data_IF_022850041085
#
_entry.id   IF_022850041085
#
_cell.length_a   1.000
_cell.length_b   1.000
_cell.length_c   1.000
_cell.angle_alpha   90.00
_cell.angle_beta   90.00
_cell.angle_gamma   90.00
#
_symmetry.space_group_name_H-M   'P 1'
#
loop_
_entity.id
_entity.type
_entity.pdbx_description
1 polymer ?
#
# COMPACT_ATOMS: atom_id res chain seq x y z
N UNK A 1 23.07 -9.70 -17.49
CA UNK A 1 23.65 -8.95 -16.07
C UNK A 1 23.51 -9.85 -15.10
N UNK A 2 24.63 -9.83 -14.71
CA UNK A 2 24.61 -10.15 -12.96
C UNK A 2 24.24 -9.24 -12.23
N UNK A 3 23.68 -9.68 -10.98
CA UNK A 3 23.04 -8.67 -10.16
C UNK A 3 24.31 -8.06 -9.52
N UNK A 4 24.65 -6.81 -9.29
CA UNK A 4 25.53 -6.25 -8.31
C UNK A 4 25.24 -6.09 -6.99
N UNK A 5 25.58 -6.53 -5.83
CA UNK A 5 25.47 -6.47 -4.20
C UNK A 5 25.78 -4.82 -4.02
N UNK A 6 24.43 -4.51 -3.30
CA UNK A 6 24.82 -2.84 -2.82
C UNK A 6 25.46 -2.56 -1.56
N UNK A 7 25.91 -2.14 -1.02
CA UNK A 7 26.91 -1.85 0.11
C UNK A 7 26.08 -2.14 1.30
N UNK A 8 25.07 -2.44 1.20
CA UNK A 8 24.25 -2.60 2.54
C UNK A 8 23.87 -4.53 2.41
N UNK A 9 24.76 -5.22 1.24
CA UNK A 9 24.04 -6.68 0.85
C UNK A 9 23.48 -6.96 0.34
N UNK A 10 22.48 -5.93 -0.56
CA UNK A 10 21.17 -6.46 -1.09
C UNK A 10 21.49 -6.60 -2.26
N UNK A 11 20.66 -7.44 -3.41
CA UNK A 11 20.70 -7.52 -4.87
C UNK A 11 19.53 -6.89 -5.37
N UNK A 12 20.33 -5.94 -6.61
CA UNK A 12 19.64 -4.98 -7.81
C UNK A 12 19.19 -5.85 -8.44
N UNK A 13 18.13 -6.23 -8.93
CA UNK A 13 17.44 -7.43 -9.65
C UNK A 13 16.13 -6.83 -9.73
N UNK A 14 15.27 -5.69 -9.15
CA UNK A 14 14.13 -5.02 -9.43
C UNK A 14 14.00 -4.57 -10.70
N UNK A 15 13.31 -5.08 -11.61
CA UNK A 15 13.49 -4.01 -12.72
C UNK A 15 12.00 -3.11 -12.98
N UNK A 16 12.07 -2.67 -14.24
CA UNK A 16 10.64 -0.99 -14.44
C UNK A 16 9.70 -1.92 -14.05
N UNK A 17 9.56 -2.84 -14.95
CA UNK A 17 7.89 -4.25 -15.32
C UNK A 17 7.96 -4.47 -13.98
N UNK A 18 9.09 -5.55 -13.18
CA UNK A 18 8.73 -5.40 -11.75
C UNK A 18 8.24 -4.82 -10.94
N UNK A 19 8.55 -3.62 -10.66
CA UNK A 19 8.23 -2.33 -9.93
C UNK A 19 7.10 -1.77 -10.33
N UNK A 20 6.30 -1.38 -11.51
CA UNK A 20 4.76 -1.53 -11.93
C UNK A 20 4.21 -2.55 -11.18
N UNK A 21 4.27 -3.94 -11.77
CA UNK A 21 3.77 -4.84 -11.27
C UNK A 21 3.55 -4.67 -9.57
N UNK A 22 4.61 -4.73 -8.70
CA UNK A 22 4.69 -4.20 -7.51
C UNK A 22 3.49 -2.73 -6.81
N UNK A 23 3.62 -2.06 -7.99
CA UNK A 23 2.86 -1.39 -7.27
C UNK A 23 1.18 -1.21 -7.46
N UNK A 24 1.09 -2.11 -9.26
CA UNK A 24 -0.03 -2.17 -9.01
C UNK A 24 -0.95 -3.45 -8.01
N UNK A 25 0.02 -4.57 -8.02
CA UNK A 25 -0.38 -5.92 -6.80
C UNK A 25 -0.42 -4.76 -5.16
N UNK A 26 0.43 -3.66 -5.23
CA UNK A 26 0.38 -2.58 -3.97
C UNK A 26 -1.17 -1.80 -3.83
N UNK A 27 -1.34 -1.29 -5.21
CA UNK A 27 -2.81 -0.43 -5.08
C UNK A 27 -3.92 -1.48 -5.06
N UNK A 28 -4.02 -2.34 -5.75
CA UNK A 28 -5.02 -3.36 -6.55
C UNK A 28 -4.97 -4.57 -5.35
N UNK A 29 -5.43 -4.21 -4.12
CA UNK A 29 -5.92 -5.11 -2.91
C UNK A 29 -7.18 -5.00 -2.28
N UNK A 30 -7.69 -5.29 -1.57
CA UNK A 30 -9.21 -5.14 -0.83
C UNK A 30 -10.38 -4.17 -0.96
N UNK A 31 -9.66 -2.92 -1.05
CA UNK A 31 -10.65 -1.82 -1.52
C UNK A 31 -11.58 -1.78 -3.08
N UNK A 32 -10.75 -2.14 -3.52
CA UNK A 32 -11.66 -2.24 -5.31
C UNK A 32 -12.51 -2.99 -5.14
N UNK A 33 -12.30 -4.15 -4.18
CA UNK A 33 -13.36 -5.27 -4.16
C UNK A 33 -14.55 -5.23 -3.35
N UNK A 34 -14.69 -4.25 -2.26
CA UNK A 34 -15.32 -4.21 -1.22
C UNK A 34 -15.70 -2.90 -0.95
N UNK A 35 -15.51 -1.89 -1.65
CA UNK A 35 -15.96 -0.54 -1.86
C UNK A 35 -17.08 0.08 -2.55
N UNK A 36 -17.21 -0.40 -3.78
CA UNK A 36 -18.17 -0.29 -4.59
C UNK A 36 -19.92 -0.08 -4.31
N UNK A 37 -19.98 -0.78 -3.52
CA UNK A 37 -21.54 -1.26 -2.87
C UNK A 37 -21.74 -0.15 -1.50
N UNK A 38 -20.42 0.02 -0.93
CA UNK A 38 -20.65 0.74 0.39
C UNK A 38 -20.97 2.76 0.06
N UNK A 39 -19.52 2.36 -1.07
CA UNK A 39 -19.76 3.73 -1.69
C UNK A 39 -21.17 4.07 -2.31
N UNK A 40 -21.32 3.60 -3.33
CA UNK A 40 -22.14 3.53 -3.97
C UNK A 40 -23.67 3.72 -2.82
N UNK A 41 -23.93 2.75 -1.55
CA UNK A 41 -24.95 2.95 -1.00
C UNK A 41 -25.05 4.36 -0.40
N UNK A 42 -24.23 5.14 0.34
CA UNK A 42 -23.64 6.31 0.87
C UNK A 42 -24.50 7.52 -0.38
N UNK A 43 -23.55 7.82 -1.37
CA UNK A 43 -23.92 8.44 -2.21
C UNK A 43 -24.31 8.24 -3.68
N UNK A 44 -24.47 7.37 -4.06
CA UNK A 44 -25.24 6.74 -5.22
C UNK A 44 -24.40 6.79 -6.24
N UNK A 45 -24.65 7.47 -7.28
CA UNK A 45 -24.30 7.77 -8.71
C UNK A 45 -22.93 8.58 -8.97
N UNK A 46 -22.47 9.50 -7.53
CA UNK A 46 -21.64 10.64 -7.50
C UNK A 46 -20.62 9.76 -6.68
N UNK A 47 -20.81 8.30 -6.62
CA UNK A 47 -19.59 7.82 -6.22
C UNK A 47 -18.91 7.42 -7.70
N UNK A 48 -19.23 8.03 -8.70
CA UNK A 48 -17.90 8.40 -9.97
C UNK A 48 -17.55 9.24 -9.66
N UNK A 49 -17.96 10.23 -8.99
CA UNK A 49 -17.26 11.64 -8.65
C UNK A 49 -16.09 11.59 -7.67
N UNK A 50 -16.42 10.65 -6.52
CA UNK A 50 -15.81 10.23 -5.36
C UNK A 50 -14.34 9.57 -5.94
N UNK A 51 -14.52 8.44 -6.91
CA UNK A 51 -13.51 7.77 -7.65
C UNK A 51 -12.58 8.77 -8.31
N UNK A 52 -13.23 9.43 -8.81
CA UNK A 52 -12.33 10.70 -9.90
C UNK A 52 -11.55 11.60 -8.90
N UNK A 53 -12.25 12.20 -7.85
CA UNK A 53 -11.54 13.03 -6.97
C UNK A 53 -10.36 12.27 -5.85
N UNK A 54 -10.56 11.09 -5.86
CA UNK A 54 -9.42 9.97 -5.21
C UNK A 54 -8.47 9.76 -5.56
N UNK A 55 -9.25 9.51 -7.33
CA UNK A 55 -7.86 9.39 -8.25
C UNK A 55 -6.92 10.44 -8.48
N UNK A 56 -7.44 11.69 -8.63
CA UNK A 56 -6.82 13.11 -8.61
C UNK A 56 -5.98 13.39 -7.80
N UNK A 57 -6.37 12.78 -6.40
CA UNK A 57 -5.17 12.66 -4.84
C UNK A 57 -4.69 12.25 -4.67
N UNK A 58 -4.77 10.65 -5.27
CA UNK A 58 -3.55 10.19 -5.36
C UNK A 58 -2.89 10.65 -6.63
N UNK A 59 -2.96 11.10 -7.55
CA UNK A 59 -2.14 11.51 -8.49
C UNK A 59 -1.03 12.59 -8.54
N UNK A 60 -2.01 13.42 -7.52
CA UNK A 60 -0.75 14.49 -6.33
C UNK A 60 0.20 14.39 -5.41
N UNK A 61 -0.43 12.88 -4.41
CA UNK A 61 0.02 12.38 -3.74
C UNK A 61 1.66 11.64 -4.85
N UNK A 62 1.46 11.09 -5.76
CA UNK A 62 2.22 10.32 -6.66
C UNK A 62 3.09 11.15 -6.87
N UNK A 63 2.77 11.82 -7.48
CA UNK A 63 3.65 13.10 -8.20
C UNK A 63 4.91 13.57 -6.68
N UNK A 64 4.53 13.49 -5.55
CA UNK A 64 5.28 13.98 -4.39
C UNK A 64 6.09 12.91 -4.60
N UNK A 65 6.01 11.79 -4.41
CA UNK A 65 6.61 10.53 -4.26
C UNK A 65 7.56 10.60 -5.15
N UNK A 66 7.26 10.78 -6.76
CA UNK A 66 7.93 10.27 -7.74
C UNK A 66 9.36 11.35 -7.99
N UNK A 67 9.23 12.92 -7.66
CA UNK A 67 10.24 13.63 -7.48
C UNK A 67 10.64 12.95 -6.34
N UNK A 68 10.36 12.86 -5.12
CA UNK A 68 11.27 12.94 -4.04
C UNK A 68 11.95 11.42 -4.10
N UNK A 69 11.61 10.32 -4.55
CA UNK A 69 12.12 8.98 -5.11
C UNK A 69 13.34 9.18 -5.63
N UNK A 70 12.76 10.42 -7.02
CA UNK A 70 14.09 10.26 -7.87
C UNK A 70 15.52 10.67 -7.46
N UNK A 71 15.17 11.76 -5.98
CA UNK A 71 16.84 11.76 -5.74
C UNK A 71 17.63 10.64 -4.66
N UNK A 72 16.76 9.93 -4.55
CA UNK A 72 17.42 8.22 -3.57
C UNK A 72 17.42 6.99 -4.69
N UNK A 73 18.51 6.37 -3.99
CA UNK A 73 19.24 4.74 -4.18
C UNK A 73 18.71 4.24 -3.29
N UNK A 74 18.81 4.75 -2.17
CA UNK A 74 18.42 3.95 -0.53
C UNK A 74 17.56 2.71 -0.27
N UNK A 75 16.98 1.87 0.18
CA UNK A 75 16.12 1.40 1.09
C UNK A 75 15.44 1.97 2.08
N UNK A 76 14.31 2.63 2.02
CA UNK A 76 13.35 3.10 3.25
C UNK A 76 12.20 3.84 3.03
N UNK A 77 12.22 4.51 1.53
CA UNK A 77 11.20 5.23 1.18
C UNK A 77 10.86 6.02 1.73
N UNK A 78 9.45 6.14 2.10
CA UNK A 78 9.42 8.16 3.43
C UNK A 78 10.30 8.10 4.23
N UNK A 79 10.40 6.80 5.02
CA UNK A 79 11.18 6.88 5.98
C UNK A 79 12.60 7.60 5.72
N UNK A 80 13.14 7.25 4.68
CA UNK A 80 14.61 7.72 4.19
C UNK A 80 14.31 9.26 3.69
N UNK A 81 13.32 9.89 3.03
CA UNK A 81 13.12 10.89 2.84
C UNK A 81 12.81 11.89 3.74
N UNK A 82 11.68 11.50 4.36
CA UNK A 82 11.79 12.37 5.60
C UNK A 82 12.76 12.11 6.61
N UNK A 83 13.59 11.39 7.03
CA UNK A 83 15.00 11.62 7.75
C UNK A 83 15.62 12.52 6.97
N UNK A 84 16.21 12.54 5.57
CA UNK A 84 17.21 13.72 4.92
C UNK A 84 16.84 14.53 4.83
N UNK A 85 15.29 15.19 5.02
CA UNK A 85 14.70 16.36 5.02
C UNK A 85 15.10 17.14 6.31
N UNK A 86 14.64 16.22 7.62
CA UNK A 86 13.93 16.95 8.94
C UNK A 86 14.81 15.87 9.99
N UNK A 87 15.52 14.81 9.50
CA UNK A 87 16.68 14.26 10.67
C UNK A 87 16.08 12.79 11.02
N UNK A 88 16.85 12.23 11.94
CA UNK A 88 16.84 10.66 12.43
C UNK A 88 15.46 10.74 13.02
N UNK A 89 14.88 11.65 13.82
CA UNK A 89 14.00 11.77 14.72
C UNK A 89 12.87 11.79 13.81
N UNK A 90 12.30 12.33 12.68
CA UNK A 90 11.68 12.48 11.91
C UNK A 90 11.15 11.40 11.00
N UNK A 91 12.09 10.89 10.28
CA UNK A 91 12.52 10.31 9.76
C UNK A 91 12.19 8.83 10.66
N UNK A 92 12.50 8.68 11.66
CA UNK A 92 12.30 7.11 12.36
C UNK A 92 10.32 6.75 12.60
N UNK A 93 9.46 8.29 12.89
CA UNK A 93 8.58 8.30 13.25
C UNK A 93 7.93 8.26 12.16
N UNK A 94 8.03 8.44 10.87
CA UNK A 94 7.51 7.98 9.36
C UNK A 94 7.64 6.42 8.99
N UNK A 95 9.02 6.05 8.97
CA UNK A 95 9.17 5.01 9.03
C UNK A 95 8.63 3.68 9.84
N UNK A 96 7.88 4.40 11.50
CA UNK A 96 7.58 3.24 12.27
C UNK A 96 5.92 3.42 12.00
N UNK A 97 5.01 4.70 11.66
CA UNK A 97 4.22 4.53 10.93
C UNK A 97 3.81 4.23 10.05
N UNK A 98 4.56 3.75 8.94
CA UNK A 98 4.91 3.48 7.74
C UNK A 98 4.86 2.09 7.71
N UNK A 99 4.90 1.05 9.25
CA UNK A 99 5.28 -0.20 9.17
C UNK A 99 4.33 -0.42 10.01
N UNK A 100 3.75 0.60 10.98
CA UNK A 100 2.43 0.10 11.55
C UNK A 100 0.98 -0.23 10.48
N UNK A 101 0.74 1.09 9.61
CA UNK A 101 -0.19 1.04 8.24
C UNK A 101 0.41 -0.09 7.53
N UNK A 102 1.47 -0.70 7.49
CA UNK A 102 1.46 -2.19 6.95
C UNK A 102 1.23 -3.33 7.41
N UNK A 103 1.50 -3.70 8.66
CA UNK A 103 1.43 -4.87 9.52
C UNK A 103 -0.61 -4.58 9.62
N UNK A 104 -0.95 -3.79 9.79
CA UNK A 104 -2.55 -3.56 9.62
C UNK A 104 -3.06 -3.86 8.77
N UNK A 105 -2.64 -3.01 6.96
CA UNK A 105 -3.42 -3.51 6.50
C UNK A 105 -3.14 -5.22 5.79
N UNK A 106 -1.99 -5.72 6.31
CA UNK A 106 -2.31 -6.83 5.70
C UNK A 106 -3.09 -7.46 6.73
N UNK A 107 -3.12 -7.37 7.96
CA UNK A 107 -4.40 -8.58 9.15
C UNK A 107 -5.54 -7.91 8.15
N UNK A 108 -5.93 -6.78 7.95
CA UNK A 108 -7.09 -6.40 7.09
C UNK A 108 -7.37 -7.22 5.70
N UNK A 109 -6.16 -7.08 4.87
CA UNK A 109 -6.46 -8.08 3.47
C UNK A 109 -6.68 -9.44 4.00
N UNK A 110 -5.66 -10.17 4.97
CA UNK A 110 -6.20 -11.31 5.10
C UNK A 110 -7.49 -11.77 5.92
N UNK A 111 -8.28 -10.89 6.56
CA UNK A 111 -9.31 -11.61 6.99
C UNK A 111 -10.51 -11.25 5.39
N UNK A 112 -10.19 -10.19 4.74
CA UNK A 112 -11.03 -10.52 3.12
C UNK A 112 -10.37 -11.21 2.57
N UNK A 113 -9.34 -11.69 2.39
CA UNK A 113 -8.91 -13.20 2.19
C UNK A 113 -9.94 -14.63 2.42
N UNK A 114 -9.85 -14.56 3.55
CA UNK A 114 -10.80 -15.54 4.35
C UNK A 114 -12.28 -15.59 3.51
N UNK A 115 -12.75 -14.16 3.51
CA UNK A 115 -14.62 -14.40 3.17
C UNK A 115 -14.39 -14.67 1.51
N UNK A 116 -13.19 -14.24 0.74
CA UNK A 116 -13.34 -14.80 -0.55
C UNK A 116 -13.18 -16.23 -1.26
N UNK A 117 -12.34 -17.02 -0.09
CA UNK A 117 -11.75 -18.06 -0.11
C UNK A 117 -12.70 -19.20 0.73
N UNK A 118 -13.55 -18.42 1.34
CA UNK A 118 -14.84 -19.05 1.82
C UNK A 118 -16.34 -19.26 1.13
N UNK A 119 -15.81 -19.00 -0.34
CA UNK A 119 -16.98 -18.87 -1.55
C UNK A 119 -16.76 -20.53 -2.04
N UNK A 120 -14.98 -20.88 -2.00
CA UNK A 120 -14.72 -22.36 -2.53
C UNK A 120 -14.54 -23.40 -0.96
N UNK A 121 -14.20 -23.17 0.26
CA UNK A 121 -14.01 -23.56 0.80
C UNK A 121 -14.87 -23.02 2.37
N UNK A 122 -15.57 -23.11 2.41
CA UNK A 122 -16.40 -22.50 3.65
C UNK A 122 -16.00 -22.90 4.71
N UNK A 123 -15.20 -23.52 5.41
CA UNK A 123 -14.39 -23.87 6.66
C UNK A 123 -13.71 -22.77 6.95
N UNK A 124 -12.96 -22.15 5.68
CA UNK A 124 -12.02 -20.70 5.84
C UNK A 124 -12.30 -19.83 6.57
N UNK A 125 -14.24 -19.47 6.88
CA UNK A 125 -14.95 -18.33 7.15
C UNK A 125 -14.69 -17.84 8.91
N UNK A 126 -14.63 -19.42 9.29
CA UNK A 126 -14.14 -18.94 10.90
C UNK A 126 -13.79 -19.72 11.53
N UNK A 127 -13.93 -19.76 12.59
CA UNK A 127 -12.89 -21.21 14.07
C UNK A 127 -11.47 -21.45 13.45
N UNK A 128 -11.40 -22.50 14.00
CA UNK A 128 -10.11 -22.83 13.60
C UNK A 128 -9.70 -23.02 11.78
N UNK A 129 -10.88 -23.11 10.76
CA UNK A 129 -10.04 -23.17 9.73
C UNK A 129 -9.68 -22.13 9.27
N UNK A 130 -10.47 -20.88 9.51
CA UNK A 130 -9.45 -19.77 9.58
C UNK A 130 -8.46 -19.12 10.02
N UNK A 131 -8.09 -19.97 11.17
CA UNK A 131 -6.52 -19.75 11.77
C UNK A 131 -5.91 -20.36 10.91
N UNK A 132 -5.84 -21.69 10.59
CA UNK A 132 -5.19 -22.44 9.92
C UNK A 132 -4.73 -22.13 8.25
N UNK A 133 -5.80 -21.34 7.96
CA UNK A 133 -5.75 -20.50 6.37
C UNK A 133 -4.81 -19.71 6.51
N UNK A 134 -5.02 -18.63 7.63
CA UNK A 134 -4.41 -17.69 7.68
C UNK A 134 -3.03 -17.72 8.47
N UNK A 135 -2.61 -19.31 8.79
CA UNK A 135 -1.06 -19.39 9.28
C UNK A 135 -0.32 -19.88 8.25
N UNK A 136 -1.17 -20.71 7.11
CA UNK A 136 -0.72 -21.59 5.79
C UNK A 136 -0.31 -19.77 4.87
N UNK A 137 -1.24 -19.35 4.58
CA UNK A 137 -0.96 -18.20 3.91
C UNK A 137 0.59 -17.59 4.42
N UNK A 138 0.52 -16.85 5.21
CA UNK A 138 1.15 -15.93 5.86
C UNK A 138 2.82 -16.90 6.15
N UNK A 139 2.91 -17.67 6.16
CA UNK A 139 3.98 -18.85 6.37
C UNK A 139 3.99 -18.95 4.55
N UNK A 140 3.36 -19.13 4.50
CA UNK A 140 3.98 -19.52 2.41
C UNK A 140 4.43 -17.86 2.05
N UNK A 141 3.95 -16.71 2.27
CA UNK A 141 4.34 -15.40 1.97
C UNK A 141 5.76 -15.44 2.73
N UNK A 142 5.86 -15.61 3.81
CA UNK A 142 7.06 -15.38 4.67
C UNK A 142 8.34 -16.41 4.26
N UNK A 143 7.86 -17.54 3.86
CA UNK A 143 8.92 -18.19 3.03
C UNK A 143 9.15 -17.98 1.43
N UNK A 144 8.43 -17.24 0.67
CA UNK A 144 8.90 -16.66 -0.18
C UNK A 144 9.73 -15.54 -0.17
N UNK A 145 9.28 -14.86 0.49
CA UNK A 145 10.04 -13.08 0.96
C UNK A 145 11.45 -13.72 1.40
N UNK A 146 11.54 -15.08 2.03
CA UNK A 146 12.91 -15.56 2.66
C UNK A 146 13.74 -16.05 1.61
N UNK A 147 12.90 -16.82 0.93
CA UNK A 147 14.22 -17.25 -0.26
C UNK A 147 14.75 -16.39 -1.29
N UNK A 148 14.44 -15.29 -0.97
CA UNK A 148 14.91 -14.36 -1.85
C UNK A 148 14.20 -13.66 -2.78
N UNK A 149 14.68 -12.10 -3.35
CA UNK A 149 13.91 -10.69 -4.16
C UNK A 149 13.71 -11.28 -5.57
N UNK A 150 14.14 -12.82 -6.14
CA UNK A 150 13.82 -12.87 -7.29
C UNK A 150 12.66 -13.82 -7.50
N UNK A 151 12.67 -15.15 -6.74
CA UNK A 151 11.28 -15.58 -6.13
C UNK A 151 10.31 -14.76 -6.00
N UNK A 152 10.66 -13.63 -5.17
CA UNK A 152 9.65 -12.65 -4.84
C UNK A 152 8.69 -11.98 -5.69
N UNK A 153 9.88 -11.29 -6.81
CA UNK A 153 9.68 -10.69 -7.93
C UNK A 153 8.54 -11.26 -9.21
N UNK A 154 9.18 -13.04 -9.39
CA UNK A 154 8.20 -13.62 -10.26
C UNK A 154 7.09 -13.96 -9.87
N UNK A 155 7.00 -14.07 -8.85
CA UNK A 155 5.78 -14.84 -7.87
C UNK A 155 4.42 -13.09 -8.04
N UNK A 156 5.01 -12.42 -7.73
CA UNK A 156 4.30 -10.81 -7.54
C UNK A 156 3.81 -10.51 -9.07
N UNK A 157 4.72 -10.49 -10.11
CA UNK A 157 4.18 -11.05 -11.80
C UNK A 157 3.13 -11.70 -11.77
N UNK A 158 2.95 -12.85 -11.55
CA UNK A 158 2.09 -13.99 -11.73
C UNK A 158 1.36 -13.43 -11.20
N UNK A 159 1.14 -13.29 -9.50
CA UNK A 159 -0.20 -12.56 -8.92
C UNK A 159 -0.76 -11.40 -10.26
N UNK A 160 0.26 -10.71 -10.20
CA UNK A 160 -0.40 -9.23 -10.84
C UNK A 160 -1.42 -9.53 -12.41
N UNK A 161 -0.81 -10.28 -13.19
CA UNK A 161 -1.34 -10.68 -13.95
C UNK A 161 -2.49 -11.74 -13.97
N UNK A 162 -2.56 -12.36 -13.16
CA UNK A 162 -3.74 -13.17 -12.62
C UNK A 162 -4.61 -12.52 -11.89
N UNK A 163 -4.72 -11.32 -11.44
CA UNK A 163 -5.87 -10.50 -10.89
C UNK A 163 -5.88 -9.29 -12.04
N UNK A 164 -5.63 -9.16 -13.04
CA UNK A 164 -5.67 -7.99 -13.74
C UNK A 164 -6.67 -8.56 -15.23
N UNK A 165 -6.15 -9.87 -15.65
CA UNK A 165 -6.93 -10.50 -16.30
C UNK A 165 -8.87 -10.69 -16.27
N UNK A 166 -9.08 -11.45 -14.63
CA UNK A 166 -10.42 -11.49 -14.64
C UNK A 166 -10.95 -10.20 -14.25
N UNK A 167 -10.50 -8.69 -13.77
CA UNK A 167 -10.71 -7.63 -13.70
C UNK A 167 -11.10 -7.00 -15.03
N UNK A 168 -9.97 -6.77 -16.25
CA UNK A 168 -10.29 -6.76 -17.69
C UNK A 168 -11.27 -7.41 -18.15
N UNK A 169 -11.29 -8.79 -17.89
CA UNK A 169 -12.82 -9.09 -19.08
C UNK A 169 -13.57 -8.73 -17.88
N UNK A 170 -13.95 -8.60 -16.92
CA UNK A 170 -15.04 -8.53 -16.23
C UNK A 170 -15.70 -6.75 -16.95
N UNK A 171 -14.46 -6.01 -17.14
CA UNK A 171 -14.59 -4.49 -17.55
C UNK A 171 -14.89 -4.74 -19.13
N UNK A 172 -14.27 -5.11 -19.60
CA UNK A 172 -14.28 -5.52 -20.94
C UNK A 172 -15.81 -6.05 -22.03
N UNK A 173 -16.08 -6.93 -20.58
CA UNK A 173 -17.18 -7.88 -21.62
C UNK A 173 -18.73 -6.87 -20.66
N UNK A 174 -18.77 -6.51 -19.16
CA UNK A 174 -19.31 -6.07 -18.84
C UNK A 174 -19.68 -4.42 -19.40
N UNK A 175 -19.19 -3.55 -20.06
CA UNK A 175 -19.66 -2.31 -20.54
C UNK A 175 -20.37 -2.93 -21.54
N UNK A 176 -20.96 -3.81 -22.06
CA UNK A 176 -21.25 -4.02 -23.05
C UNK A 176 -22.78 -4.69 -22.65
N UNK A 177 -23.21 -4.91 -21.34
CA UNK A 177 -24.47 -5.11 -20.41
C UNK A 177 -24.90 -3.68 -19.15
N UNK A 178 -23.71 -2.97 -19.48
CA UNK A 178 -24.08 -1.87 -18.71
C UNK A 178 -25.31 -1.13 -19.35
N UNK A 179 -26.61 -0.79 -18.16
CA UNK A 179 -27.67 -0.53 -18.11
C UNK A 179 -27.46 1.25 -18.11
N UNK A 180 -27.71 1.76 -19.10
CA UNK A 180 -26.95 3.27 -18.80
C UNK A 180 -28.25 4.18 -18.37
N UNK A 181 -29.85 3.69 -18.33
CA UNK A 181 -30.36 4.26 -17.24
C UNK A 181 -30.27 3.69 -15.89
N UNK A 182 -29.63 3.12 -15.41
CA UNK A 182 -29.23 2.86 -14.24
C UNK A 182 -28.55 4.53 -13.22
N UNK A 183 -28.11 4.82 -14.14
CA UNK A 183 -27.54 6.34 -13.88
C UNK A 183 -28.31 7.37 -13.58
N UNK A 184 -28.60 7.94 -12.31
CA UNK A 184 -29.54 8.73 -12.08
C UNK A 184 -28.74 9.88 -11.19
N UNK A 185 -28.13 11.08 -11.61
CA UNK A 185 -27.42 12.36 -10.66
C UNK A 185 -29.01 13.07 -10.61
N UNK A 186 -29.73 12.29 -9.31
CA UNK A 186 -30.56 13.23 -8.51
C UNK A 186 -29.78 14.64 -7.71
N UNK A 187 -30.30 14.69 -6.64
CA UNK A 187 -30.20 15.51 -5.53
C UNK A 187 -28.49 15.56 -5.22
N UNK A 188 -27.53 16.38 -5.17
CA UNK A 188 -26.14 16.32 -4.58
C UNK A 188 -26.17 15.56 -2.89
N UNK A 189 -25.18 14.40 -2.72
CA UNK A 189 -25.29 14.05 -1.05
C UNK A 189 -24.74 15.45 -0.52
N UNK A 190 -25.16 15.19 0.98
CA UNK A 190 -24.27 16.17 2.18
C UNK A 190 -23.08 15.84 2.41
N UNK A 191 -22.43 16.67 2.30
CA UNK A 191 -20.97 16.96 3.15
C UNK A 191 -20.40 15.90 3.75
N UNK A 192 -20.98 15.50 4.36
CA UNK A 192 -20.76 14.13 5.70
C UNK A 192 -20.25 12.94 4.75
N UNK A 193 -21.67 12.03 4.22
CA UNK A 193 -21.71 11.23 3.56
C UNK A 193 -20.69 11.08 2.10
N UNK A 194 -20.40 12.42 1.89
CA UNK A 194 -19.60 12.64 0.53
C UNK A 194 -18.08 12.52 0.84
N UNK A 195 -17.94 13.12 2.04
CA UNK A 195 -16.75 13.23 2.92
C UNK A 195 -16.38 11.93 3.13
N UNK A 196 -16.98 10.96 3.87
CA UNK A 196 -16.75 9.63 4.27
C UNK A 196 -16.57 8.66 3.10
N UNK A 197 -17.10 8.85 2.11
CA UNK A 197 -16.96 7.92 1.06
C UNK A 197 -15.66 8.42 0.30
N UNK A 198 -15.04 9.63 0.14
CA UNK A 198 -13.99 9.92 -0.18
C UNK A 198 -13.22 9.54 0.83
N UNK A 199 -13.24 9.22 2.18
CA UNK A 199 -12.02 8.94 2.73
C UNK A 199 -11.73 7.63 2.47
N UNK A 200 -12.76 6.53 2.45
CA UNK A 200 -12.84 5.07 2.14
C UNK A 200 -12.05 4.95 1.33
N UNK A 201 -12.74 5.55 0.24
CA UNK A 201 -11.86 5.83 -1.29
C UNK A 201 -10.19 5.52 -1.42
N UNK A 202 -10.09 6.71 -0.64
CA UNK A 202 -8.70 6.86 -0.36
C UNK A 202 -7.53 5.43 0.12
N UNK A 203 -8.58 4.41 0.80
CA UNK A 203 -8.29 3.40 1.00
C UNK A 203 -7.81 2.68 -0.39
N UNK A 204 -8.75 2.51 -1.63
CA UNK A 204 -8.30 2.39 -2.25
C UNK A 204 -7.28 2.24 -3.03
N UNK A 205 -6.97 3.09 -2.95
CA UNK A 205 -5.56 4.33 -3.85
C UNK A 205 -4.46 4.01 -3.04
N UNK A 206 -4.39 3.77 -1.80
CA UNK A 206 -3.36 3.56 -1.53
C UNK A 206 -2.29 2.16 -1.67
N UNK A 207 -0.77 2.32 -0.91
CA UNK A 207 -0.51 1.07 -1.77
C UNK A 207 0.95 1.26 -2.19
N UNK A 208 0.44 2.57 -3.39
CA UNK A 208 1.47 2.88 -4.47
C UNK A 208 2.98 3.23 -3.12
N UNK A 209 3.10 3.71 -2.26
CA UNK A 209 4.15 3.82 -1.54
C UNK A 209 5.01 2.91 -0.92
N UNK A 210 4.61 1.32 -1.35
CA UNK A 210 5.58 0.17 -1.46
C UNK A 210 6.43 0.12 -2.25
N UNK A 211 5.92 0.07 -3.21
CA UNK A 211 7.70 0.35 -4.17
C UNK A 211 8.48 1.28 -4.06
N UNK A 212 8.45 2.37 -3.48
CA UNK A 212 9.54 3.18 -3.35
C UNK A 212 10.32 2.65 -1.70
N UNK A 213 9.50 1.46 -1.14
CA UNK A 213 10.22 0.73 0.08
C UNK A 213 11.97 -0.03 0.06
N UNK A 214 11.79 -0.75 -1.08
CA UNK A 214 13.05 -1.47 -1.48
C UNK A 214 13.91 -0.75 -2.77
N UNK A 215 13.84 0.60 -2.47
CA UNK A 215 15.15 1.41 -3.35
C UNK A 215 16.59 0.83 -3.61
N UNK A 216 17.00 0.19 -2.75
CA UNK A 216 18.17 -0.26 -2.72
C UNK A 216 18.31 -2.23 -3.39
N UNK A 217 17.38 -2.48 -3.67
CA UNK A 217 16.64 -3.88 -4.21
C UNK A 217 16.67 -3.33 -5.90
N UNK A 218 16.17 -2.13 -6.56
CA UNK A 218 15.60 -1.40 -7.96
C UNK A 218 17.00 -1.57 -8.58
N UNK A 219 17.25 -1.58 -10.03
CA UNK A 219 18.28 -1.36 -10.82
C UNK A 219 18.55 0.14 -11.12
N UNK A 220 17.68 1.03 -11.51
CA UNK A 220 17.81 2.51 -11.49
C UNK A 220 16.65 2.86 -10.94
N UNK A 221 16.86 2.91 -9.55
CA UNK A 221 15.39 3.41 -8.80
C UNK A 221 15.46 4.86 -8.75
N UNK A 222 16.17 5.90 -9.29
CA UNK A 222 15.91 7.24 -9.62
C UNK A 222 14.89 7.71 -11.09
N UNK A 223 15.06 6.46 -12.13
CA UNK A 223 14.16 6.43 -13.55
C UNK A 223 13.10 5.85 -13.15
N UNK A 224 12.95 4.59 -12.71
CA UNK A 224 12.27 3.25 -12.67
C UNK A 224 10.95 3.95 -11.20
N UNK A 225 11.37 4.32 -10.35
CA UNK A 225 10.42 4.73 -9.25
C UNK A 225 8.97 5.92 -9.94
N UNK A 226 10.15 7.00 -10.85
CA UNK A 226 8.54 8.06 -11.06
C UNK A 226 8.19 7.03 -11.70
N UNK A 227 8.62 6.56 -13.24
CA UNK A 227 7.80 5.82 -14.77
C UNK A 227 6.73 4.68 -13.40
N UNK A 228 7.22 4.03 -12.33
CA UNK A 228 6.56 2.89 -12.17
C UNK A 228 5.28 3.24 -11.36
N UNK A 229 5.27 4.64 -10.64
CA UNK A 229 4.37 4.88 -9.57
C UNK A 229 3.63 5.71 -10.37
N UNK A 230 3.45 6.36 -11.52
CA UNK A 230 2.53 7.42 -12.23
C UNK A 230 1.81 6.54 -13.88
N UNK A 231 2.54 5.48 -14.04
CA UNK A 231 1.85 4.09 -14.99
C UNK A 231 0.89 3.62 -14.29
N UNK A 232 1.60 2.86 -12.70
CA UNK A 232 0.63 2.18 -11.88
C UNK A 232 -0.35 3.11 -11.75
N UNK A 233 -0.65 4.37 -11.23
CA UNK A 233 -1.72 5.11 -10.74
C UNK A 233 -2.68 5.38 -11.99
N UNK A 234 -2.42 5.97 -12.74
CA UNK A 234 -2.75 6.47 -13.95
C UNK A 234 -3.34 4.79 -14.02
N UNK A 235 -3.08 3.58 -14.83
CA UNK A 235 -3.90 2.27 -14.89
C UNK A 235 -5.03 2.17 -13.97
N UNK A 236 -4.48 2.08 -12.19
CA UNK A 236 -5.44 1.77 -11.31
C UNK A 236 -6.67 2.94 -11.75
N UNK A 237 -6.42 4.09 -11.61
CA UNK A 237 -7.67 4.96 -11.83
C UNK A 237 -8.70 4.87 -12.90
N UNK A 238 -8.24 4.02 -14.05
CA UNK A 238 -9.00 4.00 -15.24
C UNK A 238 -10.08 2.64 -14.93
N UNK A 239 -8.97 1.30 -14.37
CA UNK A 239 -9.74 0.31 -14.02
C UNK A 239 -10.78 0.42 -13.08
N UNK A 240 -10.49 1.25 -11.57
CA UNK A 240 -11.28 1.46 -10.61
C UNK A 240 -12.77 2.45 -11.32
N UNK A 241 -12.46 3.14 -12.07
CA UNK A 241 -13.43 3.83 -12.82
C UNK A 241 -14.09 3.41 -13.62
N UNK A 242 -14.10 2.69 -14.46
CA UNK A 242 -14.49 1.33 -15.27
C UNK A 242 -15.23 -0.14 -14.49
N UNK A 243 -14.53 -0.28 -13.46
CA UNK A 243 -14.90 -1.15 -12.77
C UNK A 243 -16.28 -0.49 -11.89
N UNK A 244 -16.53 0.51 -11.25
CA UNK A 244 -17.38 1.57 -10.74
C UNK A 244 -18.66 1.76 -11.57
N UNK A 245 -18.52 2.28 -12.90
CA UNK A 245 -19.41 2.17 -13.86
C UNK A 245 -19.96 0.44 -14.67
N UNK A 246 -19.69 -0.54 -14.29
CA UNK A 246 -19.87 -1.74 -14.77
C UNK A 246 -20.75 -2.39 -13.69
N UNK A 247 -20.66 -2.01 -12.03
CA UNK A 247 -21.12 -2.32 -11.02
C UNK A 247 -22.55 -1.62 -10.62
N UNK A 248 -22.42 -0.33 -11.00
CA UNK A 248 -23.77 0.80 -11.27
C UNK A 248 -24.84 0.25 -12.12
N UNK A 249 -23.92 -0.14 -13.21
CA UNK A 249 -24.86 -0.31 -14.55
C UNK A 249 -25.26 -2.05 -14.25
N UNK A 250 -25.00 -2.70 -13.79
CA UNK A 250 -25.43 -4.11 -13.77
C UNK A 250 -25.99 -4.74 -12.95
N UNK A 251 -25.92 -4.30 -11.72
CA UNK A 251 -26.45 -4.77 -10.01
C UNK A 251 -27.59 -3.38 -9.60
N UNK A 252 -28.84 -3.82 -9.95
CA UNK A 252 -29.29 -2.96 -9.48
C UNK A 252 -29.83 -2.46 -7.76
N UNK A 253 -29.48 -3.69 -7.00
CA UNK A 253 -29.12 -3.35 -5.49
C UNK A 253 -27.41 -3.71 -5.23
N UNK A 254 -26.59 -2.52 -6.01
CA UNK A 254 -25.18 -2.53 -5.73
C UNK A 254 -25.17 -2.30 -4.04
N UNK A 255 -25.77 -1.01 -3.81
CA UNK A 255 -25.48 -0.85 -2.08
C UNK A 255 -25.84 -2.34 -1.42
N UNK A 256 -26.41 -2.99 -1.12
CA UNK A 256 -26.69 -4.15 -0.91
C UNK A 256 -25.60 -4.94 -0.99
N UNK A 257 -24.85 -5.04 -1.77
CA UNK A 257 -23.88 -6.25 -2.19
C UNK A 257 -22.67 -6.18 -1.38
N UNK A 258 -22.57 -7.30 -1.00
CA UNK A 258 -21.48 -7.45 -0.20
C UNK A 258 -19.91 -7.87 -1.03
N UNK A 259 -20.28 -8.04 -2.02
CA UNK A 259 -19.09 -8.56 -3.05
C UNK A 259 -19.32 -8.44 -4.48
N UNK A 260 -19.33 -7.09 -4.65
CA UNK A 260 -20.21 -5.98 -5.94
C UNK A 260 -19.52 -6.39 -7.12
N UNK A 261 -17.76 -6.87 -7.53
CA UNK A 261 -17.41 -7.27 -8.09
C UNK A 261 -17.68 -8.58 -8.85
N UNK A 262 -18.35 -9.73 -7.83
CA UNK A 262 -18.88 -11.07 -7.97
C UNK A 262 -19.78 -11.17 -8.70
N UNK A 263 -20.65 -10.26 -8.05
CA UNK A 263 -21.74 -10.56 -8.30
C UNK A 263 -22.46 -9.64 -9.31
N UNK A 264 -21.95 -8.73 -10.04
CA UNK A 264 -21.68 -8.06 -11.29
C UNK A 264 -21.58 -9.05 -12.28
N UNK A 265 -20.24 -10.40 -11.67
CA UNK A 265 -19.86 -11.44 -12.92
C UNK A 265 -20.98 -12.30 -13.09
N UNK A 266 -21.79 -12.25 -11.42
CA UNK A 266 -22.75 -13.40 -11.75
C UNK A 266 -23.76 -13.27 -12.52
N UNK A 267 -24.14 -11.69 -12.89
CA UNK A 267 -25.42 -11.07 -13.60
C UNK A 267 -24.66 -11.36 -14.93
N UNK A 268 -23.86 -11.58 -15.69
CA UNK A 268 -23.59 -11.34 -17.13
C UNK A 268 -23.00 -13.14 -17.82
N UNK A 269 -22.34 -13.72 -16.38
CA UNK A 269 -21.62 -15.59 -16.72
C UNK A 269 -22.72 -16.22 -15.79
N UNK A 270 -23.55 -16.02 -15.22
CA UNK A 270 -24.07 -16.82 -13.80
C UNK A 270 -23.05 -17.22 -13.01
N UNK A 271 -23.26 -18.34 -12.57
CA UNK A 271 -22.16 -18.95 -11.25
C UNK A 271 -20.94 -18.85 -11.60
N UNK A 272 -20.63 -19.15 -12.69
CA UNK A 272 -19.46 -19.15 -13.13
C UNK A 272 -18.43 -18.35 -12.97
N UNK A 273 -19.21 -17.21 -13.52
CA UNK A 273 -18.53 -15.84 -13.42
C UNK A 273 -18.56 -15.26 -12.29
N UNK A 274 -19.35 -15.28 -11.34
CA UNK A 274 -18.44 -14.83 -9.74
C UNK A 274 -17.51 -16.17 -9.30
N UNK A 275 -17.82 -17.17 -9.36
CA UNK A 275 -16.57 -18.43 -9.48
C UNK A 275 -15.12 -17.93 -10.14
N UNK A 276 -15.00 -17.79 -11.35
CA UNK A 276 -13.98 -17.14 -11.74
C UNK A 276 -13.53 -15.83 -11.30
N UNK A 277 -14.14 -14.62 -11.10
CA UNK A 277 -13.96 -13.53 -10.45
C UNK A 277 -13.22 -13.74 -8.69
N UNK A 278 -13.91 -14.44 -7.99
CA UNK A 278 -13.83 -14.69 -6.92
C UNK A 278 -12.41 -15.31 -6.65
N UNK A 279 -12.40 -16.57 -7.68
CA UNK A 279 -10.67 -16.94 -7.74
C UNK A 279 -9.39 -15.44 -8.26
N UNK A 280 -10.31 -14.98 -9.11
CA UNK A 280 -9.09 -13.71 -9.59
C UNK A 280 -8.94 -13.30 -8.29
N UNK A 281 -9.90 -12.45 -7.20
CA UNK A 281 -10.08 -11.76 -6.26
C UNK A 281 -9.05 -12.47 -5.25
N UNK A 282 -8.91 -13.99 -4.96
CA UNK A 282 -8.08 -14.41 -4.21
C UNK A 282 -6.34 -14.53 -4.04
N UNK A 283 -6.26 -14.55 -5.56
CA UNK A 283 -4.94 -14.50 -6.31
C UNK A 283 -4.34 -12.94 -5.98
N UNK A 284 -5.37 -11.62 -6.44
CA UNK A 284 -5.34 -10.80 -6.19
C UNK A 284 -4.87 -10.34 -4.70
N UNK A 285 -5.53 -10.61 -3.65
CA UNK A 285 -5.57 -10.21 -2.59
C UNK A 285 -4.26 -10.88 -1.86
N UNK A 286 -3.97 -12.14 -2.17
CA UNK A 286 -2.41 -12.86 -1.93
C UNK A 286 -1.29 -12.24 -2.70
N UNK A 287 -1.22 -11.80 -3.75
CA UNK A 287 -0.59 -10.88 -4.75
C UNK A 287 0.01 -9.63 -3.72
N UNK A 288 -1.34 -8.86 -3.24
CA UNK A 288 -1.48 -7.70 -2.20
C UNK A 288 -0.73 -8.04 -1.01
N UNK A 289 -1.28 -9.00 -0.24
CA UNK A 289 -0.35 -9.59 1.07
C UNK A 289 1.30 -9.97 0.58
N UNK A 290 1.50 -10.48 -0.51
CA UNK A 290 2.96 -10.94 -0.98
C UNK A 290 3.64 -9.43 -0.93
N UNK A 291 3.48 -8.40 -1.55
CA UNK A 291 4.06 -7.09 -1.65
C UNK A 291 3.88 -6.24 -0.08
N UNK A 292 2.88 -6.17 0.55
CA UNK A 292 2.67 -5.36 1.79
C UNK A 292 4.01 -5.67 2.89
N UNK A 293 3.65 -7.41 2.90
CA UNK A 293 4.95 -8.25 3.91
C UNK A 293 6.10 -7.94 2.89
N UNK A 294 6.69 -8.05 2.06
CA UNK A 294 7.90 -7.36 0.95
C UNK A 294 8.48 -6.23 1.69
N UNK A 295 7.71 -5.27 1.36
CA UNK A 295 7.83 -3.60 1.65
C UNK A 295 8.34 -3.46 3.32
N UNK A 296 6.93 -4.01 4.17
CA UNK A 296 6.80 -3.86 5.62
C UNK A 296 8.06 -4.41 5.99
N UNK A 297 8.91 -5.96 6.14
CA UNK A 297 10.00 -6.05 6.47
C UNK A 297 11.09 -5.31 5.90
N UNK A 298 11.19 -4.48 5.01
CA UNK A 298 12.47 -3.51 4.86
C UNK A 298 12.37 -2.72 5.55
N UNK A 299 11.46 -1.83 5.88
CA UNK A 299 11.47 -0.42 7.15
C UNK A 299 11.72 -1.08 8.37
N UNK A 300 12.16 -2.17 9.17
CA UNK A 300 12.66 -2.69 10.51
C UNK A 300 13.84 -2.91 9.97
N UNK A 301 14.40 -3.45 8.72
CA UNK A 301 15.67 -3.79 8.24
C UNK A 301 16.24 -2.66 8.31
N UNK A 302 16.09 -1.12 7.37
CA UNK A 302 16.70 -0.17 7.01
C UNK A 302 16.93 0.49 8.57
N UNK A 303 16.07 0.69 9.28
CA UNK A 303 15.98 1.25 10.64
C UNK A 303 17.04 0.42 11.94
N UNK A 304 17.42 -0.77 11.57
CA UNK A 304 17.82 -1.83 12.43
C UNK A 304 19.46 -1.14 11.99
N UNK A 305 19.78 -1.28 10.42
CA UNK A 305 21.28 -0.99 10.08
C UNK A 305 21.74 0.07 10.17
N UNK A 306 20.10 1.63 10.82
CA UNK A 306 20.72 2.61 11.48
C UNK A 306 20.95 2.89 12.80
N UNK A 307 20.69 1.48 13.62
CA UNK A 307 20.39 1.15 14.84
C UNK A 307 19.80 2.32 15.91
N UNK A 308 18.44 2.60 15.00
CA UNK A 308 17.47 2.93 15.55
C UNK A 308 16.39 2.24 16.20
N UNK A 309 16.95 0.52 15.88
CA UNK A 309 15.85 -0.34 16.48
C UNK A 309 16.90 -1.53 16.39
N UNK A 310 16.82 -2.44 17.61
CA UNK A 310 17.82 -3.68 17.60
C UNK A 310 18.70 -4.16 16.38
N UNK A 311 20.02 -4.04 16.50
CA UNK A 311 20.49 -4.19 15.01
C UNK A 311 20.53 -5.42 14.81
N UNK A 312 19.97 -6.20 15.22
CA UNK A 312 20.09 -7.96 14.74
C UNK A 312 18.77 -7.37 13.27
N UNK A 313 17.81 -6.60 13.25
CA UNK A 313 17.18 -6.54 12.29
C UNK A 313 17.39 -5.82 11.13
N UNK A 314 18.62 -5.86 10.93
CA UNK A 314 19.57 -4.87 10.18
C UNK A 314 20.53 -5.79 9.44
N UNK A 315 20.52 -7.22 9.71
CA UNK A 315 21.07 -8.14 9.19
C UNK A 315 20.60 -8.93 8.02
N UNK A 316 21.76 -9.06 6.84
CA UNK A 316 21.05 -9.67 5.57
C UNK A 316 21.16 -11.57 5.79
N UNK A 317 20.81 -11.92 5.20
CA UNK A 317 21.13 -13.47 5.28
C UNK A 317 22.35 -14.21 4.19
N UNK A 318 23.08 -14.29 4.41
CA UNK A 318 24.21 -15.38 3.89
C UNK A 318 24.12 -15.31 2.36
N UNK A 319 23.24 -16.42 2.19
CA UNK A 319 22.93 -17.12 1.06
C UNK A 319 21.50 -16.52 0.56
N UNK A 320 20.78 -16.23 0.81
CA UNK A 320 20.03 -15.69 -0.17
C UNK A 320 19.51 -14.35 0.13
N UNK A 321 20.31 -13.13 0.47
CA UNK A 321 21.18 -11.48 0.35
C UNK A 321 19.07 -10.75 1.04
N UNK A 322 18.64 -11.48 1.57
CA UNK A 322 17.28 -11.07 1.81
C UNK A 322 17.36 -10.75 3.65
N UNK A 323 16.86 -9.46 3.72
CA UNK A 323 16.78 -9.49 5.67
C UNK A 323 15.91 -10.31 6.68
N UNK A 324 16.07 -11.20 6.37
CA UNK A 324 15.58 -12.39 6.90
C UNK A 324 14.99 -12.56 8.30
N UNK A 325 15.58 -12.14 9.70
CA UNK A 325 15.14 -11.23 10.78
C UNK A 325 13.74 -10.77 10.58
N UNK A 326 14.47 -9.62 9.72
CA UNK A 326 13.04 -8.44 9.77
C UNK A 326 11.66 -9.34 9.38
N UNK A 327 12.02 -10.10 7.77
CA UNK A 327 11.09 -10.75 7.46
C UNK A 327 10.15 -11.70 8.60
N UNK A 328 10.78 -12.44 9.67
CA UNK A 328 10.38 -13.49 10.23
C UNK A 328 9.74 -12.42 11.59
N UNK A 329 10.01 -11.52 11.43
CA UNK A 329 9.76 -10.48 13.22
C UNK A 329 8.34 -10.15 12.49
N UNK A 330 8.38 -9.56 11.43
CA UNK A 330 7.36 -8.95 10.59
C UNK A 330 6.25 -9.93 10.39
N UNK A 331 6.56 -11.33 9.92
CA UNK A 331 6.00 -12.24 9.84
C UNK A 331 5.07 -12.51 11.01
N UNK A 332 5.75 -12.49 11.91
CA UNK A 332 4.92 -13.04 13.47
C UNK A 332 4.30 -12.08 13.22
N UNK A 333 4.17 -10.60 13.97
CA UNK A 333 3.42 -9.50 13.96
C UNK A 333 2.40 -9.60 12.93
N UNK A 334 2.57 -9.51 11.47
CA UNK A 334 1.13 -9.80 10.73
C UNK A 334 0.14 -10.99 11.06
N UNK A 335 0.78 -11.86 11.60
CA UNK A 335 0.28 -13.36 11.38
C UNK A 335 -1.32 -12.79 13.13
N UNK A 336 -0.33 -12.72 14.13
CA UNK A 336 -1.08 -11.84 15.31
C UNK A 336 -2.19 -11.39 15.34
N UNK A 337 -1.85 -10.26 14.50
CA UNK A 337 -2.85 -9.67 13.80
C UNK A 337 -4.03 -9.68 13.34
N UNK A 338 -3.41 -10.67 12.05
CA UNK A 338 -4.54 -10.87 11.30
C UNK A 338 -5.84 -12.12 12.17
N UNK A 339 -5.23 -13.09 13.03
CA UNK A 339 -5.49 -13.89 14.37
C UNK A 339 -6.25 -13.09 14.83
N UNK A 340 -5.97 -12.35 15.47
CA UNK A 340 -6.83 -11.48 16.79
C UNK A 340 -7.43 -9.68 16.56
N UNK A 341 -7.32 -9.23 15.28
CA UNK A 341 -7.78 -7.94 14.23
C UNK A 341 -8.87 -8.08 13.62
N UNK A 342 -9.82 -7.29 13.89
CA UNK A 342 -11.21 -6.79 12.90
C UNK A 342 -10.35 -6.26 11.37
N UNK A 343 -11.32 -6.51 10.48
CA UNK A 343 -10.89 -5.65 9.54
C UNK A 343 -11.39 -4.24 9.31
N UNK A 344 -12.58 -3.38 10.21
CA UNK A 344 -12.65 -2.26 10.33
C UNK A 344 -11.26 -1.44 10.99
N UNK A 345 -10.96 -1.63 12.22
CA UNK A 345 -10.01 -1.26 13.10
C UNK A 345 -8.86 -1.22 12.58
N UNK A 346 -8.30 -2.19 11.57
CA UNK A 346 -7.34 -2.48 11.28
C UNK A 346 -6.57 -1.17 9.85
N UNK A 347 -7.54 -1.33 9.20
CA UNK A 347 -7.95 -0.19 8.03
C UNK A 347 -7.97 0.97 8.52
N UNK A 348 -8.50 1.51 9.37
CA UNK A 348 -8.74 2.72 9.91
C UNK A 348 -7.34 3.73 10.51
N UNK A 349 -6.28 2.34 11.48
CA UNK A 349 -5.48 2.81 12.11
C UNK A 349 -4.22 2.84 10.73
N UNK A 350 -4.41 2.16 9.69
CA UNK A 350 -3.48 2.12 8.59
C UNK A 350 -3.94 3.60 7.76
N UNK A 351 -5.20 3.76 7.47
CA UNK A 351 -5.01 5.06 6.98
C UNK A 351 -4.84 6.48 7.54
N UNK A 352 -4.77 6.76 8.84
CA UNK A 352 -4.32 7.26 9.05
C UNK A 352 -3.01 7.86 9.04
N UNK A 353 -2.28 6.80 9.63
CA UNK A 353 -0.97 6.29 9.15
C UNK A 353 -0.38 6.92 8.16
N UNK A 354 -0.69 6.11 7.19
CA UNK A 354 -0.85 6.95 5.64
C UNK A 354 -0.60 8.23 5.16
N UNK A 355 -1.45 8.81 5.96
CA UNK A 355 -1.94 10.13 5.53
C UNK A 355 -0.95 11.34 6.18
N UNK A 356 0.08 11.01 7.39
CA UNK A 356 0.93 11.61 8.18
C UNK A 356 1.98 11.58 7.39
N UNK A 357 2.25 9.82 6.83
CA UNK A 357 3.24 9.70 5.76
C UNK A 357 3.10 10.69 4.68
N UNK A 358 2.16 10.66 3.88
CA UNK A 358 1.56 11.57 2.54
C UNK A 358 2.32 13.10 3.31
N UNK A 359 2.01 13.23 4.32
CA UNK A 359 2.33 15.13 4.70
C UNK A 359 3.45 15.09 4.48
N UNK A 360 4.25 14.06 5.28
CA UNK A 360 5.73 14.03 5.42
C UNK A 360 6.96 13.59 4.23
N UNK A 361 6.31 13.43 3.60
CA UNK A 361 6.78 13.15 2.28
C UNK A 361 6.44 14.49 1.38
N UNK A 362 5.17 15.31 1.23
CA UNK A 362 5.09 16.33 0.77
C UNK A 362 5.77 17.57 1.21
N UNK A 363 6.16 17.41 2.74
CA UNK A 363 7.31 18.48 3.30
C UNK A 363 8.26 18.36 3.10
N UNK A 364 8.54 17.11 2.85
CA UNK A 364 10.20 16.88 2.75
C UNK A 364 10.53 17.28 1.10
N UNK A 365 9.41 16.77 -0.09
CA UNK A 365 9.50 17.36 -1.21
C UNK A 365 9.97 18.93 -1.15
N UNK A 366 9.15 19.78 -0.35
CA UNK A 366 9.54 21.47 -0.28
C UNK A 366 10.97 21.65 0.65
N UNK A 367 11.22 20.94 1.50
CA UNK A 367 12.32 21.02 2.11
C UNK A 367 13.59 20.84 1.05
N UNK A 368 13.86 19.75 0.69
CA UNK A 368 14.98 19.26 -0.41
C UNK A 368 14.92 19.88 -1.50
N UNK A 369 13.91 20.95 -2.35
CA UNK A 369 13.76 21.64 -2.64
C UNK A 369 14.85 22.80 -2.45
N UNK A 370 14.74 23.13 -1.35
CA UNK A 370 15.41 24.47 -0.95
C UNK A 370 17.00 24.20 -0.44
N UNK A 371 17.05 23.04 -0.30
CA UNK A 371 18.41 22.81 0.25
C UNK A 371 19.45 22.70 -0.93
N UNK A 372 20.70 23.29 -0.99
CA UNK A 372 21.76 23.19 -2.12
C UNK A 372 22.43 21.99 -1.95
N UNK A 373 22.58 21.73 -0.73
CA UNK A 373 23.35 20.13 -0.55
C UNK A 373 22.10 18.69 -0.80
N UNK A 374 21.19 19.00 -0.98
CA UNK A 374 20.69 17.76 -1.02
C UNK A 374 20.64 17.33 -2.62
N UNK A 375 20.25 16.06 -2.43
CA UNK A 375 20.56 15.43 -3.88
C UNK A 375 19.74 15.66 -4.93
N UNK A 376 19.98 16.04 -6.16
CA UNK A 376 19.46 16.55 -7.30
C UNK A 376 18.41 15.35 -7.72
N UNK A 377 16.93 15.98 -7.90
CA UNK A 377 16.32 14.93 -8.56
C UNK A 377 16.42 14.89 -10.31
N UNK A 378 15.67 13.74 -10.38
CA UNK A 378 16.42 13.41 -11.93
C UNK A 378 14.67 13.83 -12.71
N UNK A 379 13.73 13.42 -11.90
CA UNK A 379 12.29 14.42 -12.46
C UNK A 379 12.35 15.25 -11.42
N UNK A 380 11.49 16.90 -12.03
CA UNK A 380 11.60 17.76 -11.71
C UNK A 380 10.23 18.16 -11.91
N UNK A 381 9.23 18.41 -10.70
CA UNK A 381 7.74 18.73 -11.16
C UNK A 381 7.66 20.17 -11.66
N UNK A 382 7.07 20.91 -12.25
CA UNK A 382 6.65 22.07 -12.58
C UNK A 382 5.97 22.68 -11.67
N UNK A 383 5.86 24.02 -11.72
CA UNK A 383 4.69 24.59 -10.52
C UNK A 383 5.45 24.72 -9.42
N UNK A 384 6.57 24.97 -8.64
CA UNK A 384 7.05 25.13 -7.76
C UNK A 384 6.26 24.19 -6.37
N UNK A 385 5.92 25.40 -5.92
CA UNK A 385 5.40 24.69 -4.52
C UNK A 385 3.52 24.10 -4.75
N UNK A 386 3.17 24.44 -5.86
CA UNK A 386 1.80 24.28 -5.78
C UNK A 386 1.33 22.97 -5.70
N UNK A 387 2.18 21.96 -6.16
CA UNK A 387 1.84 20.28 -5.51
C UNK A 387 1.90 19.78 -4.53
N UNK A 388 2.98 19.79 -3.76
CA UNK A 388 3.27 19.76 -2.38
C UNK A 388 2.77 20.03 -1.68
N UNK A 389 2.29 21.84 -1.83
CA UNK A 389 1.21 22.22 -0.32
C UNK A 389 -0.23 21.65 -1.16
N UNK A 390 -0.81 21.49 -2.63
CA UNK A 390 -2.06 20.73 -2.75
C UNK A 390 -2.15 19.16 -1.81
N UNK A 391 -0.90 18.32 -1.97
CA UNK A 391 -0.90 17.40 -1.36
C UNK A 391 -0.84 17.82 0.19
N UNK A 392 -0.46 18.60 0.77
CA UNK A 392 -0.64 18.52 2.18
C UNK A 392 -2.04 19.32 2.64
N UNK A 393 -2.49 19.77 1.81
CA UNK A 393 -3.93 20.65 2.41
C UNK A 393 -4.98 19.69 2.34
N UNK A 394 -4.79 18.48 0.88
CA UNK A 394 -5.51 17.68 0.66
C UNK A 394 -5.73 16.37 1.66
N UNK A 395 -4.42 15.96 2.68
CA UNK A 395 -3.92 14.90 3.31
C UNK A 395 -4.68 15.66 4.86
N UNK A 396 -4.22 17.03 5.11
CA UNK A 396 -5.18 17.44 6.08
C UNK A 396 -6.26 17.60 6.39
N UNK A 397 -7.08 17.87 5.52
CA UNK A 397 -8.92 18.03 4.86
C UNK A 397 -9.12 16.30 4.97
N UNK A 398 -8.54 15.28 4.29
CA UNK A 398 -8.77 14.73 5.17
C UNK A 398 -8.62 13.25 6.57
N UNK A 399 -7.39 13.82 7.24
CA UNK A 399 -7.31 13.88 8.33
C UNK A 399 -8.56 14.83 9.43
N UNK A 400 -9.46 15.79 9.37
CA UNK A 400 -9.88 16.43 9.60
C UNK A 400 -11.21 15.52 9.33
N UNK A 401 -11.94 14.71 8.41
CA UNK A 401 -12.84 13.83 8.58
C UNK A 401 -12.62 12.60 9.59
N UNK A 402 -11.41 12.46 9.88
CA UNK A 402 -11.40 11.05 11.41
C UNK A 402 -12.22 11.25 12.73
N UNK A 403 -12.56 10.41 12.82
CA UNK A 403 -12.83 9.80 14.27
C UNK A 403 -11.87 10.20 15.42
N UNK A 404 -12.24 10.98 16.69
CA UNK A 404 -11.66 11.08 17.91
C UNK A 404 -10.58 9.55 17.99
N UNK A 405 -11.40 9.24 18.21
CA UNK A 405 -10.83 7.13 18.51
C UNK A 405 -9.70 6.84 17.88
N UNK A 406 -9.80 7.53 16.24
CA UNK A 406 -8.85 6.75 15.03
C UNK A 406 -7.54 7.82 15.52
N UNK A 407 -7.89 8.88 15.52
CA UNK A 407 -6.87 9.87 16.19
C UNK A 407 -6.00 9.49 17.25
N UNK A 408 -6.77 8.84 18.29
CA UNK A 408 -6.02 8.59 19.77
C UNK A 408 -5.21 7.05 19.74
N UNK A 409 -6.30 6.05 18.84
CA UNK A 409 -5.53 4.94 18.75
C UNK A 409 -4.19 4.95 17.88
N UNK A 410 -4.27 5.85 16.29
CA UNK A 410 -3.12 6.50 15.85
C UNK A 410 -2.05 6.85 16.08
N UNK A 411 -2.22 8.02 17.81
CA UNK A 411 -0.81 8.61 18.23
C UNK A 411 -0.64 7.61 19.42
N UNK A 412 -1.17 6.62 20.03
CA UNK A 412 -1.22 5.73 20.77
C UNK A 412 -0.06 4.59 20.03
N UNK A 413 -0.34 4.64 18.94
CA UNK A 413 0.69 3.83 17.79
C UNK A 413 2.19 4.14 17.36
N UNK A 414 1.81 5.84 17.49
CA UNK A 414 3.57 6.71 17.31
C UNK A 414 3.78 6.80 18.48
N UNK A 415 3.09 6.83 19.53
CA UNK A 415 3.59 7.27 21.03
C UNK A 415 4.70 6.16 21.27
N UNK A 416 4.16 4.60 21.18
CA UNK A 416 5.12 3.36 21.44
C UNK A 416 6.08 3.29 20.49
N UNK A 417 6.02 3.71 18.93
CA UNK A 417 7.20 3.50 18.40
C UNK A 417 8.28 4.88 19.15
N UNK A 418 8.04 6.22 19.54
CA UNK A 418 8.55 6.93 20.45
C UNK A 418 9.71 6.54 21.28
N UNK A 419 8.96 5.69 21.94
CA UNK A 419 9.20 5.34 23.30
C UNK A 419 10.54 3.88 22.95
N UNK A 420 9.89 3.31 21.35
CA UNK A 420 11.43 2.29 21.83
C UNK A 420 12.33 2.56 21.41
N UNK A 421 11.95 4.19 20.10
CA UNK A 421 12.91 5.19 19.70
C UNK A 421 13.90 5.66 20.50
N UNK A 422 13.43 5.72 21.73
CA UNK A 422 14.07 6.81 23.20
C UNK A 422 15.08 5.55 23.87
N UNK A 423 14.63 4.26 24.21
CA UNK A 423 15.25 3.61 24.39
C UNK A 423 16.27 3.36 23.78
N UNK A 424 16.38 2.67 22.72
CA UNK A 424 17.24 2.00 21.70
C UNK A 424 18.45 3.65 21.22
N UNK A 425 17.96 4.67 21.57
CA UNK A 425 18.98 5.86 21.56
C UNK A 425 19.89 6.04 22.70
N UNK A 426 19.41 5.74 23.90
CA UNK A 426 19.79 5.52 25.51
C UNK A 426 20.54 4.25 25.73
N UNK A 427 20.44 3.16 25.02
CA UNK A 427 21.24 1.86 24.86
C UNK A 427 22.76 2.23 24.35
N UNK A 428 22.82 3.26 23.35
CA UNK A 428 23.81 3.13 22.28
C UNK A 428 25.21 3.84 23.04
N UNK A 429 26.53 2.95 23.03
CA UNK A 429 27.83 2.74 23.41
C UNK A 429 27.69 3.83 23.28
N UNK A 430 28.22 5.31 24.29
CA UNK A 430 28.84 6.46 23.98
C UNK A 430 30.04 6.31 23.23
N UNK A 431 30.77 4.80 22.61
CA UNK A 431 32.23 5.05 22.23
C UNK A 431 31.94 4.83 20.46
N UNK A 432 31.42 4.90 19.86
CA UNK A 432 31.03 4.86 18.64
C UNK A 432 31.07 7.00 18.07
N UNK A 433 31.99 7.54 18.64
CA UNK A 433 32.20 8.66 17.70
C UNK A 433 32.03 8.21 16.23
N UNK A 434 31.65 9.39 15.27
CA UNK A 434 31.06 9.81 13.85
C UNK A 434 32.13 8.98 13.28
N UNK A 435 32.49 7.93 12.90
CA UNK A 435 33.26 7.01 11.67
C UNK A 435 32.19 7.33 10.62
N UNK A 436 32.05 8.10 9.33
CA UNK A 436 31.36 7.66 8.25
C UNK A 436 30.80 7.04 7.96
N UNK A 437 29.45 7.20 8.27
CA UNK A 437 28.45 6.47 7.72
C UNK A 437 29.01 7.12 6.03
N UNK A 438 28.41 6.42 4.89
CA UNK A 438 28.86 6.65 4.24
C UNK A 438 27.51 7.60 3.58
N UNK A 439 27.62 8.86 2.56
CA UNK A 439 26.14 9.56 2.07
C UNK A 439 25.67 8.29 1.49
N UNK A 440 23.65 8.18 1.18
CA UNK A 440 23.32 7.54 0.45
C UNK A 440 23.39 7.14 -0.92
#
# INVERSE_FOLDING_TARGET
MTPTPTRSGLLRSITRLDLIAVTLNGVIGAGIFGLPGKVFGLIGDYSLLAFLLCAAFSAIIVLCFAEVGSRFRGTGGPYLYTREAFGPTAGFGAGWLMWIARVTAFAANSNLLCSYAAFFVPQVATGLGRNLFLCAVTFLLVAVNYAGIRGAALFNNVFTVGKLIPLLVLIAVGVWFVSWNSFYFGTPPAYAPFSTSVLLLVYAFTGFEMAVVPGGEIRDPQKDIPTALLTAIGIVAVVYLLLQVVCIGLLPDLAASQRPVADAASRILGQAGAAFISAGIVVSITGNLHVVLLSASRIPFAMGQRLEIPAVLGKTHPRFQTPHISILATGAVVLILAISGTFVYAVTVSILARLVIYLGTAASMIALRRRSDAPKALLQLPGGLLIPTAAILLSLWLMSNSTLREARDTSLAAALGFAIYLISKYRRPHSRSQTEIPPP
#
